data_IF_742043060845
#
_entry.id   IF_742043060845
#
_cell.length_a   1.000
_cell.length_b   1.000
_cell.length_c   1.000
_cell.angle_alpha   90.00
_cell.angle_beta   90.00
_cell.angle_gamma   90.00
#
_symmetry.space_group_name_H-M   'P 1'
#
loop_
_entity.id
_entity.type
_entity.pdbx_description
1 polymer ?
#
# COMPACT_ATOMS: atom_id res chain seq x y z
N UNK A 1 15.08 -57.18 -10.46
CA UNK A 1 14.30 -55.76 -9.98
C UNK A 1 12.75 -56.46 -10.22
N UNK A 2 11.48 -56.42 -9.13
CA UNK A 2 10.45 -56.93 -9.23
C UNK A 2 9.89 -55.67 -9.59
N UNK A 3 8.32 -55.77 -10.41
CA UNK A 3 7.61 -54.37 -10.58
C UNK A 3 7.36 -53.84 -9.41
N UNK A 4 7.29 -54.11 -8.28
CA UNK A 4 6.57 -53.67 -7.05
C UNK A 4 7.85 -52.88 -6.90
N UNK A 5 9.10 -52.96 -6.71
CA UNK A 5 10.33 -52.05 -6.05
C UNK A 5 9.94 -51.16 -7.47
N UNK A 6 9.98 -50.74 -8.95
CA UNK A 6 9.39 -49.62 -9.97
C UNK A 6 8.41 -48.96 -9.34
N UNK A 7 6.95 -49.11 -9.15
CA UNK A 7 6.03 -48.52 -8.41
C UNK A 7 6.21 -48.07 -7.11
N UNK A 8 7.06 -48.25 -6.26
CA UNK A 8 7.28 -47.82 -4.94
C UNK A 8 8.25 -46.26 -5.70
N UNK A 9 9.50 -46.36 -6.15
CA UNK A 9 10.01 -45.89 -6.98
C UNK A 9 9.22 -44.44 -7.46
N UNK A 10 8.33 -44.70 -8.63
CA UNK A 10 7.28 -43.60 -8.93
C UNK A 10 6.36 -42.97 -8.29
N UNK A 11 6.51 -43.66 -7.25
CA UNK A 11 5.27 -42.67 -6.05
C UNK A 11 6.05 -41.66 -4.95
N UNK A 12 7.16 -41.96 -5.11
CA UNK A 12 8.61 -41.11 -4.12
C UNK A 12 8.71 -39.75 -5.09
N UNK A 13 8.81 -39.92 -6.21
CA UNK A 13 8.57 -38.61 -6.94
C UNK A 13 7.75 -37.96 -7.28
N UNK A 14 6.61 -38.14 -7.30
CA UNK A 14 5.34 -37.64 -7.04
C UNK A 14 5.14 -36.38 -6.02
N UNK A 15 5.46 -36.45 -4.76
CA UNK A 15 5.35 -35.59 -3.34
C UNK A 15 6.61 -34.14 -3.58
N UNK A 16 7.15 -34.23 -4.66
CA UNK A 16 7.87 -32.58 -4.69
C UNK A 16 6.99 -31.69 -5.11
N UNK A 17 5.50 -31.57 -4.82
CA UNK A 17 5.02 -30.19 -4.84
C UNK A 17 6.17 -28.90 -4.49
N UNK A 18 6.78 -28.53 -5.04
CA UNK A 18 7.32 -26.96 -4.16
C UNK A 18 6.09 -25.78 -4.54
N UNK A 19 5.32 -25.70 -3.66
CA UNK A 19 4.02 -24.63 -3.33
C UNK A 19 4.89 -23.79 -3.72
N UNK A 20 5.43 -22.75 -4.81
CA UNK A 20 6.15 -21.65 -4.92
C UNK A 20 5.08 -20.97 -4.52
N UNK A 21 4.53 -20.53 -2.77
CA UNK A 21 3.69 -19.34 -2.41
C UNK A 21 4.19 -18.01 -2.86
N UNK A 22 3.67 -17.58 -4.71
CA UNK A 22 3.47 -16.19 -4.84
C UNK A 22 3.08 -15.22 -3.95
N UNK A 23 4.21 -14.84 -3.20
CA UNK A 23 3.65 -13.42 -2.35
C UNK A 23 3.49 -12.72 -2.84
N UNK A 24 1.94 -11.57 -3.13
CA UNK A 24 1.81 -10.81 -3.72
C UNK A 24 2.28 -9.41 -2.85
N UNK A 25 3.28 -9.10 -3.68
CA UNK A 25 3.37 -7.57 -2.76
C UNK A 25 2.49 -6.47 -2.92
N UNK A 26 1.55 -5.80 -2.56
CA UNK A 26 0.57 -4.94 -3.00
C UNK A 26 0.38 -3.88 -2.22
N UNK A 27 -0.18 -2.79 -2.56
CA UNK A 27 -0.77 -2.04 -1.76
C UNK A 27 -2.00 -1.16 -2.13
N UNK A 28 -2.54 -0.92 -1.54
CA UNK A 28 -3.77 -0.04 -1.82
C UNK A 28 -4.14 1.37 -1.60
N UNK A 29 -4.38 2.32 -2.48
CA UNK A 29 -4.66 3.41 -1.87
C UNK A 29 -6.09 4.40 -2.89
N UNK A 30 -6.82 4.84 -1.93
CA UNK A 30 -8.15 5.48 -2.34
C UNK A 30 -7.65 6.83 -2.02
N UNK A 31 -8.11 7.78 -3.02
CA UNK A 31 -8.29 9.05 -2.43
C UNK A 31 -10.03 9.62 -3.37
N UNK A 32 -10.61 9.85 -1.89
CA UNK A 32 -12.07 10.35 -2.19
C UNK A 32 -12.34 11.92 -2.30
N UNK A 33 -11.92 12.48 -3.32
CA UNK A 33 -12.72 13.97 -3.66
C UNK A 33 -13.94 14.35 -2.73
N UNK A 34 -14.34 14.63 -1.40
CA UNK A 34 -15.41 15.17 -0.24
C UNK A 34 -16.05 16.90 -0.98
N UNK A 35 -16.33 16.86 -1.82
CA UNK A 35 -16.95 18.63 -1.98
C UNK A 35 -17.50 18.86 -0.81
N UNK A 36 -17.98 18.14 -0.67
CA UNK A 36 -19.32 18.63 0.94
C UNK A 36 -18.39 18.86 2.33
N UNK A 37 -16.99 18.34 1.85
CA UNK A 37 -15.99 18.25 3.37
C UNK A 37 -15.02 19.21 3.43
N UNK A 38 -15.18 20.05 1.85
CA UNK A 38 -13.73 20.42 1.47
C UNK A 38 -12.74 19.58 1.54
N UNK A 39 -12.31 18.35 1.58
CA UNK A 39 -11.04 17.54 1.35
C UNK A 39 -11.04 16.27 0.63
N UNK A 40 -9.96 16.16 0.78
CA UNK A 40 -9.47 14.51 -0.47
C UNK A 40 -9.42 14.04 1.13
N UNK A 41 -10.23 12.62 1.15
CA UNK A 41 -9.73 11.29 2.49
C UNK A 41 -9.41 10.97 1.22
N UNK A 42 -8.11 10.07 2.18
CA UNK A 42 -7.18 9.19 1.56
C UNK A 42 -6.87 7.89 2.59
N UNK A 43 -7.27 6.64 2.14
CA UNK A 43 -7.11 5.83 2.98
C UNK A 43 -6.31 4.52 2.19
N UNK A 44 -4.93 4.14 2.87
CA UNK A 44 -4.15 3.26 2.32
C UNK A 44 -4.13 1.90 3.11
N UNK A 45 -4.18 0.71 2.14
CA UNK A 45 -4.18 -0.29 3.01
C UNK A 45 -2.71 -1.04 2.65
N UNK A 46 -2.08 -1.97 2.93
CA UNK A 46 -1.32 -2.47 3.35
C UNK A 46 -1.30 -3.88 3.93
N UNK A 47 -0.52 -4.76 3.61
CA UNK A 47 -0.08 -5.83 4.75
C UNK A 47 0.50 -5.79 5.69
N UNK A 48 0.23 -5.92 6.98
CA UNK A 48 1.07 -6.23 8.35
C UNK A 48 1.82 -6.13 8.05
N UNK A 49 2.56 -7.55 8.06
CA UNK A 49 4.12 -8.39 7.63
C UNK A 49 4.94 -7.60 7.08
N UNK A 50 4.39 -6.90 5.98
CA UNK A 50 5.28 -6.19 5.27
C UNK A 50 5.56 -4.98 5.68
N UNK A 51 4.27 -4.51 5.83
CA UNK A 51 4.73 -2.61 6.40
C UNK A 51 5.77 -2.76 7.61
N UNK A 52 5.12 -4.07 9.19
CA UNK A 52 6.50 -4.32 9.79
C UNK A 52 7.80 -4.41 9.44
N UNK A 53 8.03 -5.18 8.46
CA UNK A 53 9.27 -5.33 7.75
C UNK A 53 9.88 -4.16 7.75
N UNK A 54 9.32 -3.12 6.84
CA UNK A 54 9.71 -1.73 6.69
C UNK A 54 9.84 -1.02 7.58
N UNK A 55 9.19 -1.01 8.94
CA UNK A 55 9.64 -0.34 10.00
C UNK A 55 10.45 -0.34 10.72
N UNK A 56 10.66 -2.14 10.81
CA UNK A 56 12.25 -2.88 11.68
C UNK A 56 13.13 -2.30 11.10
N UNK A 57 13.16 -3.04 9.71
CA UNK A 57 14.27 -1.93 8.67
C UNK A 57 14.93 -0.74 8.37
N UNK A 58 13.77 0.38 8.48
CA UNK A 58 13.86 1.48 8.69
C UNK A 58 13.85 2.56 9.80
N UNK A 59 13.58 2.06 11.27
CA UNK A 59 13.31 2.83 11.70
C UNK A 59 13.34 2.19 13.35
N UNK A 60 12.85 1.07 13.86
CA UNK A 60 13.16 0.24 15.24
C UNK A 60 13.45 -1.55 14.61
N UNK A 61 14.38 -2.08 15.11
CA UNK A 61 14.39 -3.33 14.32
C UNK A 61 13.22 -3.71 15.88
N UNK A 62 12.94 -3.27 16.76
CA UNK A 62 12.22 -4.34 18.42
C UNK A 62 10.28 -3.95 17.60
N UNK A 63 10.17 -3.16 16.61
CA UNK A 63 8.97 -2.61 16.50
C UNK A 63 7.80 -3.39 16.21
N UNK A 64 6.61 -3.82 16.71
CA UNK A 64 6.10 -4.76 16.41
C UNK A 64 4.60 -4.07 16.13
N UNK A 65 4.15 -4.36 15.21
CA UNK A 65 2.31 -3.98 15.07
C UNK A 65 1.91 -4.97 15.30
N UNK A 66 1.22 -4.58 16.42
CA UNK A 66 -0.07 -5.13 17.10
C UNK A 66 -1.04 -4.02 17.76
N UNK A 67 -2.41 -4.53 18.10
CA UNK A 67 -2.86 -3.43 18.82
C UNK A 67 -2.85 -2.98 20.53
N UNK A 68 -1.90 -3.90 20.64
CA UNK A 68 -1.51 -3.87 22.27
C UNK A 68 -0.45 -2.95 22.48
N UNK A 69 0.50 -2.69 21.10
CA UNK A 69 2.00 -1.65 21.26
C UNK A 69 1.58 -0.34 21.63
N UNK A 70 2.78 0.14 21.17
CA UNK A 70 2.79 1.91 21.57
C UNK A 70 2.37 2.41 20.27
N UNK A 71 0.79 2.76 20.70
CA UNK A 71 -0.05 3.39 19.37
C UNK A 71 0.68 4.62 18.72
N UNK A 72 1.23 5.24 19.68
CA UNK A 72 1.97 6.45 19.75
C UNK A 72 3.02 6.69 18.93
N UNK A 73 4.49 5.58 19.60
CA UNK A 73 4.90 5.60 18.77
C UNK A 73 4.98 5.29 17.03
N UNK A 74 3.98 3.80 16.92
CA UNK A 74 3.46 3.39 15.26
C UNK A 74 2.76 4.35 14.76
N UNK A 75 1.94 5.26 15.27
CA UNK A 75 1.55 6.46 14.66
C UNK A 75 2.69 7.35 13.98
N UNK A 76 3.62 7.76 14.79
CA UNK A 76 4.23 8.99 14.31
C UNK A 76 5.29 8.36 13.21
N UNK A 77 5.86 6.74 13.21
CA UNK A 77 6.51 6.17 12.17
C UNK A 77 5.61 5.81 10.88
N UNK A 78 4.21 5.74 11.19
CA UNK A 78 3.82 5.36 10.06
C UNK A 78 3.34 7.05 9.26
N UNK A 79 2.68 7.75 9.67
CA UNK A 79 2.81 9.67 9.38
C UNK A 79 3.81 9.78 8.81
N UNK A 80 5.03 9.61 9.31
CA UNK A 80 6.33 9.92 8.58
C UNK A 80 6.52 9.28 7.45
N UNK A 81 6.71 7.97 6.94
CA UNK A 81 6.67 6.92 6.41
C UNK A 81 5.57 7.15 5.12
N UNK A 82 4.30 7.66 5.28
CA UNK A 82 3.32 7.93 4.25
C UNK A 82 3.22 9.05 3.78
N UNK A 83 4.39 10.30 4.70
CA UNK A 83 3.83 11.32 3.99
C UNK A 83 5.33 11.20 3.12
N UNK A 84 6.46 10.57 3.15
CA UNK A 84 7.53 10.44 2.95
C UNK A 84 7.39 9.59 1.53
N UNK A 85 6.64 8.97 1.25
CA UNK A 85 6.60 8.26 0.32
C UNK A 85 4.92 8.23 -0.53
N UNK A 86 4.21 8.95 -0.16
CA UNK A 86 3.12 9.60 -1.21
C UNK A 86 2.95 10.89 -1.03
N UNK A 87 3.23 11.27 -2.42
CA UNK A 87 3.05 12.42 -2.60
C UNK A 87 2.00 12.87 -3.76
N UNK A 88 0.81 14.12 -3.03
CA UNK A 88 -0.31 14.70 -4.15
C UNK A 88 0.03 15.89 -3.93
N UNK A 89 0.30 16.29 -5.75
CA UNK A 89 0.00 17.50 -6.37
C UNK A 89 -1.29 18.09 -6.87
N UNK A 90 -2.21 19.21 -6.29
CA UNK A 90 -3.56 19.69 -6.67
C UNK A 90 -3.00 21.04 -7.75
N UNK A 91 -3.16 20.92 -8.84
CA UNK A 91 -2.77 21.63 -10.09
C UNK A 91 -1.38 22.18 -9.42
N UNK A 92 -0.67 21.67 -9.79
CA UNK A 92 1.03 21.53 -9.52
C UNK A 92 1.48 21.97 -8.24
N UNK A 93 0.44 22.36 -7.20
CA UNK A 93 1.30 23.07 -5.83
C UNK A 93 0.72 21.40 -5.06
N UNK A 94 2.06 21.17 -4.32
CA UNK A 94 2.52 19.91 -3.34
C UNK A 94 1.27 20.48 -1.88
N UNK A 95 0.79 19.04 -1.67
CA UNK A 95 0.09 18.82 -0.45
C UNK A 95 0.78 18.29 0.22
N UNK A 96 0.32 18.96 1.58
CA UNK A 96 1.13 17.90 2.79
C UNK A 96 -0.22 17.11 3.70
N UNK A 97 0.10 15.83 3.10
CA UNK A 97 -1.00 14.71 3.95
C UNK A 97 -0.67 14.75 5.46
N UNK A 98 -2.07 15.09 5.74
CA UNK A 98 -2.17 15.09 7.16
C UNK A 98 -2.99 13.67 7.95
N UNK A 99 -2.30 13.34 8.33
CA UNK A 99 -2.53 11.75 9.15
C UNK A 99 -3.17 11.70 10.11
N UNK A 100 -4.39 11.20 10.12
CA UNK A 100 -5.74 11.35 11.46
C UNK A 100 -5.56 9.63 12.18
N UNK A 101 -5.02 8.50 11.40
CA UNK A 101 -4.88 7.09 12.41
C UNK A 101 -5.08 6.13 11.88
N UNK A 102 -4.99 5.00 12.21
CA UNK A 102 -5.15 3.66 11.52
C UNK A 102 -5.92 2.92 11.83
N UNK A 103 -6.33 1.54 11.34
CA UNK A 103 -7.13 0.34 11.86
C UNK A 103 -6.42 -0.41 11.69
N UNK A 104 -6.44 -1.88 12.37
CA UNK A 104 -6.06 -3.17 11.92
C UNK A 104 -7.64 -4.14 11.32
N UNK A 105 -7.37 -4.94 10.52
CA UNK A 105 -8.40 -5.99 10.10
C UNK A 105 -7.47 -7.02 9.56
N UNK A 106 -7.83 -8.24 10.24
CA UNK A 106 -7.40 -9.68 10.10
C UNK A 106 -5.55 -9.33 9.55
N UNK A 107 -4.84 -9.13 8.45
CA UNK A 107 -3.44 -9.49 8.30
C UNK A 107 -2.96 -7.98 7.27
N UNK A 108 -4.52 -7.03 7.26
CA UNK A 108 -4.15 -5.64 6.69
C UNK A 108 -4.15 -4.81 7.74
N UNK A 109 -3.28 -3.30 7.52
CA UNK A 109 -3.54 -2.29 8.41
C UNK A 109 -4.41 -1.38 7.03
N UNK A 110 -4.97 -0.55 7.80
CA UNK A 110 -5.60 0.81 7.20
C UNK A 110 -5.17 2.18 7.40
N UNK A 111 -4.46 3.29 6.89
CA UNK A 111 -4.63 4.32 7.57
C UNK A 111 -4.93 5.44 6.80
N UNK A 112 -5.61 6.29 7.68
CA UNK A 112 -6.65 7.42 6.78
C UNK A 112 -5.10 8.74 7.01
N UNK A 113 -5.62 9.50 5.73
CA UNK A 113 -5.27 10.78 5.59
C UNK A 113 -5.94 11.85 4.87
N UNK A 114 -5.76 13.05 5.30
CA UNK A 114 -6.42 13.84 4.58
C UNK A 114 -5.91 14.86 3.88
N UNK A 115 -5.97 16.11 2.80
CA UNK A 115 -5.67 17.10 2.49
C UNK A 115 -6.77 17.61 2.28
N UNK A 116 -6.39 19.20 2.41
CA UNK A 116 -7.75 20.15 1.89
C UNK A 116 -7.70 19.95 0.39
N UNK A 117 -8.83 20.31 -0.07
CA UNK A 117 -9.57 20.15 -0.95
C UNK A 117 -9.52 21.97 -1.59
N UNK A 118 -8.83 21.74 -2.98
CA UNK A 118 -9.05 23.19 -3.97
C UNK A 118 -10.06 23.09 -4.57
N UNK A 119 -11.45 24.08 -4.33
CA UNK A 119 -12.38 24.34 -5.37
C UNK A 119 -12.03 23.82 -6.73
N UNK A 120 -12.85 23.53 -7.43
CA UNK A 120 -12.39 23.81 -9.25
C UNK A 120 -11.16 22.92 -9.58
N UNK A 121 -10.39 22.38 -8.71
CA UNK A 121 -9.00 22.07 -9.27
C UNK A 121 -9.31 20.79 -10.52
N UNK A 122 -8.43 21.58 -11.58
CA UNK A 122 -8.04 20.45 -13.09
C UNK A 122 -6.92 18.94 -12.98
N UNK A 123 -6.11 19.40 -11.91
CA UNK A 123 -5.00 17.91 -12.25
C UNK A 123 -5.05 17.76 -10.40
N UNK A 124 -4.93 16.31 -10.72
CA UNK A 124 -4.59 15.64 -9.27
C UNK A 124 -3.03 14.71 -9.46
N UNK A 125 -2.23 14.84 -9.37
CA UNK A 125 -0.92 14.45 -9.63
C UNK A 125 -0.37 13.33 -8.30
N UNK A 126 -0.39 11.97 -8.60
CA UNK A 126 0.04 11.64 -7.11
C UNK A 126 1.14 10.21 -7.84
N UNK A 127 1.56 9.98 -6.83
CA UNK A 127 3.15 9.14 -6.62
C UNK A 127 2.92 8.75 -5.33
N UNK A 128 2.79 7.39 -5.50
CA UNK A 128 3.59 6.63 -4.20
C UNK A 128 4.37 5.13 -4.46
N UNK A 129 5.15 5.61 -3.63
CA UNK A 129 6.12 4.75 -3.61
C UNK A 129 6.36 3.51 -2.53
N UNK A 130 5.47 3.37 -2.09
CA UNK A 130 4.90 2.37 -0.79
C UNK A 130 5.80 1.33 -0.72
N UNK A 131 6.92 0.71 -0.22
CA UNK A 131 7.40 -0.65 0.01
C UNK A 131 8.75 -0.80 -1.17
N UNK A 132 8.50 -0.24 -1.97
CA UNK A 132 9.55 -0.42 -3.16
C UNK A 132 11.08 -0.22 -2.72
N UNK A 133 11.36 -0.15 -1.36
CA UNK A 133 12.43 -0.23 -0.99
C UNK A 133 13.01 -1.61 -0.11
N UNK A 134 11.69 -2.61 -0.20
CA UNK A 134 11.49 -3.52 0.21
C UNK A 134 11.53 -4.78 -0.51
N UNK A 135 10.84 -4.45 -1.64
CA UNK A 135 9.95 -5.12 -2.75
C UNK A 135 10.38 -4.84 -4.21
N UNK A 136 11.09 -5.20 -4.66
CA UNK A 136 11.12 -4.84 -6.36
C UNK A 136 9.96 -5.24 -7.47
N UNK A 137 9.10 -6.21 -6.89
CA UNK A 137 7.93 -6.51 -7.73
C UNK A 137 6.52 -5.93 -6.96
N UNK A 138 6.85 -4.80 -6.12
CA UNK A 138 5.53 -4.21 -5.04
C UNK A 138 4.33 -3.60 -6.41
N UNK A 139 3.21 -3.39 -6.04
CA UNK A 139 2.42 -3.01 -7.18
C UNK A 139 1.82 -1.86 -6.12
N UNK A 140 1.63 -0.67 -6.39
CA UNK A 140 0.86 0.52 -5.53
C UNK A 140 -0.27 0.56 -6.58
N UNK A 141 -1.72 0.20 -6.07
CA UNK A 141 -2.80 0.27 -6.93
C UNK A 141 -3.82 1.79 -6.02
N UNK A 142 -3.51 2.88 -7.18
CA UNK A 142 -4.00 3.93 -6.43
C UNK A 142 -5.11 4.31 -7.29
N UNK A 143 -6.05 4.38 -6.60
CA UNK A 143 -7.68 4.81 -7.00
C UNK A 143 -7.98 6.24 -6.94
N UNK A 144 -8.43 7.04 -7.37
CA UNK A 144 -9.21 8.12 -7.45
C UNK A 144 -10.67 8.26 -7.24
N UNK A 145 -10.97 9.02 -6.78
CA UNK A 145 -12.64 8.91 -6.72
C UNK A 145 -13.19 10.31 -6.71
N UNK A 146 -13.97 10.75 -7.58
CA UNK A 146 -14.90 11.79 -7.18
C UNK A 146 -16.47 11.90 -7.42
N UNK A 147 -16.96 12.71 -7.31
CA UNK A 147 -18.82 12.35 -7.54
C UNK A 147 -18.57 12.29 -8.98
N UNK A 148 -18.40 12.59 -9.67
CA UNK A 148 -18.12 12.12 -11.54
C UNK A 148 -17.78 10.55 -11.83
N UNK A 149 -16.97 10.90 -11.35
CA UNK A 149 -15.35 10.36 -11.80
C UNK A 149 -14.57 9.15 -11.02
N UNK A 150 -14.41 7.92 -11.38
CA UNK A 150 -13.35 7.05 -11.12
C UNK A 150 -12.62 6.46 -11.80
N UNK A 151 -11.06 6.71 -11.71
CA UNK A 151 -9.69 6.10 -11.87
C UNK A 151 -8.63 5.45 -11.41
N UNK A 152 -8.46 4.51 -11.87
CA UNK A 152 -7.39 3.52 -11.11
C UNK A 152 -6.17 3.40 -11.86
N UNK A 153 -4.97 3.60 -11.10
CA UNK A 153 -3.71 3.82 -11.67
C UNK A 153 -3.17 2.84 -10.95
N UNK A 154 -2.05 1.65 -11.65
CA UNK A 154 -1.30 0.76 -11.31
C UNK A 154 0.22 1.42 -11.18
N UNK A 155 0.91 1.77 -9.87
CA UNK A 155 2.31 2.07 -9.85
C UNK A 155 3.43 1.41 -9.68
N UNK A 156 4.27 0.97 -10.24
CA UNK A 156 5.50 0.13 -10.27
C UNK A 156 6.69 0.61 -9.97
N UNK A 157 7.87 0.07 -9.53
CA UNK A 157 9.33 0.78 -9.62
C UNK A 157 9.43 1.00 -11.08
N UNK A 158 10.29 2.47 -11.28
CA UNK A 158 10.30 2.58 -12.25
C UNK A 158 9.02 4.21 -12.91
N UNK A 159 8.12 3.41 -12.40
CA UNK A 159 7.09 4.29 -12.91
C UNK A 159 5.67 4.63 -11.70
N UNK A 160 5.69 5.48 -10.79
CA UNK A 160 5.21 5.51 -9.71
C UNK A 160 4.29 6.81 -9.51
N UNK A 161 3.75 7.51 -10.59
CA UNK A 161 3.42 8.64 -11.11
C UNK A 161 2.64 8.56 -11.93
N UNK A 162 1.35 9.46 -11.16
CA UNK A 162 -0.01 9.13 -12.49
C UNK A 162 -0.80 10.89 -12.37
N UNK A 163 -1.07 11.30 -13.53
CA UNK A 163 -2.14 12.04 -13.46
C UNK A 163 -3.50 12.12 -13.50
N UNK A 164 -4.44 12.41 -12.47
CA UNK A 164 -5.74 12.13 -13.03
C UNK A 164 -6.72 13.70 -13.04
N UNK A 165 -6.87 13.77 -14.15
CA UNK A 165 -7.74 15.00 -14.81
C UNK A 165 -8.88 14.96 -14.94
N UNK A 166 -9.97 16.14 -14.10
CA UNK A 166 -11.29 16.21 -14.41
C UNK A 166 -11.93 16.41 -15.44
N UNK A 167 -12.87 15.47 -16.15
CA UNK A 167 -13.61 15.88 -17.13
C UNK A 167 -14.71 17.04 -16.77
#
# INVERSE_FOLDING_TARGET
MTHKTLLLLFFGICSMQFSTNHKYYVSYTEIDYRPDLEVFQITVRMFIDDFQSMLQKGYDSELLLDPDSDPKKIDACSAHYLQKKIKLNIDEQPMVLNYLGKTYDIDQMSFFLEVPAVPNFQTLTVENTLLFELFDDQQNIVRVKTPTQRKSFLQIQGRAKNVFTME
#
